data_IF_495626780674
#
_entry.id   IF_495626780674
#
_cell.length_a   1.000
_cell.length_b   1.000
_cell.length_c   1.000
_cell.angle_alpha   90.00
_cell.angle_beta   90.00
_cell.angle_gamma   90.00
#
_symmetry.space_group_name_H-M   'P 1'
#
loop_
_entity.id
_entity.type
_entity.pdbx_description
1 polymer ?
#
# COMPACT_ATOMS: atom_id res chain seq x y z
N UNK A 1 49.45 33.88 -6.04
CA UNK A 1 47.92 34.64 -5.85
C UNK A 1 47.14 33.80 -6.44
N UNK A 2 46.86 33.03 -7.20
CA UNK A 2 46.71 32.21 -8.48
C UNK A 2 45.67 30.71 -7.58
N UNK A 3 46.99 29.96 -6.66
CA UNK A 3 47.13 28.72 -6.20
C UNK A 3 45.85 28.82 -5.07
N UNK A 4 45.67 29.82 -4.22
CA UNK A 4 44.95 29.81 -3.30
C UNK A 4 43.74 30.08 -3.51
N UNK A 5 43.01 30.44 -5.16
CA UNK A 5 41.45 30.58 -5.90
C UNK A 5 41.48 29.26 -5.73
N UNK A 6 42.22 28.34 -6.43
CA UNK A 6 41.86 26.99 -7.23
C UNK A 6 41.43 26.44 -5.95
N UNK A 7 42.19 26.02 -4.85
CA UNK A 7 42.00 25.57 -3.75
C UNK A 7 40.68 25.79 -2.88
N UNK A 8 39.88 27.09 -3.02
CA UNK A 8 38.73 27.55 -2.50
C UNK A 8 37.78 27.12 -3.03
N UNK A 9 37.93 26.73 -4.28
CA UNK A 9 36.65 26.52 -4.99
C UNK A 9 36.95 25.02 -4.87
N UNK A 10 38.09 24.37 -5.02
CA UNK A 10 37.92 22.59 -5.20
C UNK A 10 37.52 22.42 -3.60
N UNK A 11 37.43 22.81 -2.80
CA UNK A 11 37.06 22.68 -1.29
C UNK A 11 35.84 23.00 -1.21
N UNK A 12 35.41 24.15 -2.11
CA UNK A 12 33.35 24.42 -1.85
C UNK A 12 33.05 23.72 -2.60
N UNK A 13 33.77 23.35 -3.85
CA UNK A 13 32.89 21.48 -4.63
C UNK A 13 32.77 20.34 -3.92
N UNK A 14 33.97 20.06 -3.12
CA UNK A 14 33.65 18.99 -2.19
C UNK A 14 33.07 19.05 -1.13
N UNK A 15 32.83 20.09 -0.86
CA UNK A 15 31.95 20.25 0.55
C UNK A 15 30.34 20.50 0.18
N UNK A 16 29.64 20.55 -1.07
CA UNK A 16 28.84 21.00 -1.57
C UNK A 16 28.72 19.10 -2.32
N UNK A 17 29.41 18.70 -2.65
CA UNK A 17 28.95 17.34 -3.37
C UNK A 17 28.54 16.57 -1.90
N UNK A 18 29.50 16.69 -0.62
CA UNK A 18 29.46 15.63 0.33
C UNK A 18 27.90 16.02 1.17
N UNK A 19 28.11 17.18 1.09
CA UNK A 19 26.59 17.66 1.73
C UNK A 19 25.01 17.02 1.00
N UNK A 20 24.83 17.21 -0.84
CA UNK A 20 24.08 16.65 -1.12
C UNK A 20 24.27 14.94 -1.15
N UNK A 21 25.40 14.65 -0.90
CA UNK A 21 25.82 12.93 -0.98
C UNK A 21 25.28 12.63 0.33
N UNK A 22 25.22 13.04 1.83
CA UNK A 22 24.53 12.91 2.68
C UNK A 22 23.50 13.00 2.90
N UNK A 23 22.70 14.27 2.37
CA UNK A 23 21.15 14.36 2.21
C UNK A 23 20.33 13.32 1.67
N UNK A 24 21.16 12.76 0.43
CA UNK A 24 20.29 12.07 -0.37
C UNK A 24 20.45 10.34 0.52
N UNK A 25 21.46 10.04 1.22
CA UNK A 25 21.81 9.17 2.42
C UNK A 25 20.70 8.70 2.91
N UNK A 26 20.56 10.05 3.63
CA UNK A 26 19.87 10.00 4.76
C UNK A 26 17.57 10.05 4.43
N UNK A 27 17.81 11.03 2.99
CA UNK A 27 16.49 10.51 2.67
C UNK A 27 16.34 8.99 2.35
N UNK A 28 17.13 8.60 1.49
CA UNK A 28 16.94 6.44 1.18
C UNK A 28 17.29 6.19 2.32
N UNK A 29 17.38 6.36 3.57
CA UNK A 29 17.53 5.24 5.10
C UNK A 29 15.98 5.71 5.01
N UNK A 30 15.75 6.76 5.41
CA UNK A 30 14.33 7.05 6.33
C UNK A 30 13.34 6.63 5.44
N UNK A 31 13.26 6.94 4.00
CA UNK A 31 12.64 6.10 3.19
C UNK A 31 12.27 4.42 3.36
N UNK A 32 13.32 3.68 3.62
CA UNK A 32 13.40 2.62 3.59
C UNK A 32 12.93 2.02 5.03
N UNK A 33 12.93 3.05 6.41
CA UNK A 33 12.66 2.84 7.82
C UNK A 33 10.95 3.25 7.36
N UNK A 34 10.75 3.72 6.89
CA UNK A 34 9.16 4.12 7.10
C UNK A 34 8.28 3.10 5.60
N UNK A 35 9.24 2.43 5.04
CA UNK A 35 8.64 1.87 4.32
C UNK A 35 8.30 0.20 4.70
N UNK A 36 9.35 0.07 5.49
CA UNK A 36 9.43 -1.05 6.79
C UNK A 36 8.22 -1.37 7.72
N UNK A 37 8.57 -0.11 8.29
CA UNK A 37 7.14 0.28 9.26
C UNK A 37 5.66 0.12 8.82
N UNK A 38 5.70 0.59 7.52
CA UNK A 38 4.34 0.24 6.72
C UNK A 38 4.42 -1.26 6.50
N UNK A 39 5.00 -1.89 6.04
CA UNK A 39 4.77 -3.32 5.61
C UNK A 39 4.81 -4.25 7.09
N UNK A 40 5.06 -3.59 8.26
CA UNK A 40 5.06 -4.12 9.35
C UNK A 40 3.34 -4.14 9.82
N UNK A 41 3.35 -2.88 9.62
CA UNK A 41 1.55 -2.63 10.17
C UNK A 41 1.10 -3.65 9.15
N UNK A 42 1.06 -3.72 7.74
CA UNK A 42 0.48 -4.49 7.14
C UNK A 42 0.28 -6.13 7.58
N UNK A 43 1.66 -6.77 8.04
CA UNK A 43 1.84 -7.84 8.56
C UNK A 43 1.04 -8.16 9.67
N UNK A 44 0.93 -7.28 10.47
CA UNK A 44 0.32 -7.25 11.89
C UNK A 44 -1.56 -7.16 11.75
N UNK A 45 -1.55 -6.10 10.76
CA UNK A 45 -3.19 -6.04 10.84
C UNK A 45 -4.09 -6.67 10.15
N UNK A 46 -3.22 -7.56 8.55
CA UNK A 46 -3.72 -8.27 8.22
C UNK A 46 -4.16 -9.27 8.41
N UNK A 47 -3.39 -10.17 9.69
CA UNK A 47 -3.53 -11.19 10.52
C UNK A 47 -5.54 -11.64 10.92
N UNK A 48 -5.39 -10.19 11.36
CA UNK A 48 -6.96 -9.51 12.69
C UNK A 48 -7.83 -9.30 11.06
N UNK A 49 -8.70 -10.97 11.15
CA UNK A 49 -9.73 -10.31 10.12
C UNK A 49 -10.70 -11.42 10.48
N UNK A 50 -12.38 -10.48 10.30
CA UNK A 50 -13.34 -10.95 11.05
C UNK A 50 -13.97 -12.31 9.69
N UNK A 51 -14.19 -13.72 9.92
CA UNK A 51 -15.19 -14.44 8.80
C UNK A 51 -16.29 -14.06 8.72
N UNK A 52 -16.56 -14.05 7.67
CA UNK A 52 -17.81 -13.63 7.06
C UNK A 52 -18.64 -14.57 7.06
N UNK A 53 -19.59 -15.49 7.53
CA UNK A 53 -20.10 -16.95 7.66
C UNK A 53 -20.51 -17.33 6.28
N UNK A 54 -21.08 -15.84 5.16
CA UNK A 54 -21.60 -15.94 3.62
C UNK A 54 -20.72 -15.65 2.60
N UNK A 55 -19.24 -15.62 3.30
CA UNK A 55 -18.33 -15.25 2.02
C UNK A 55 -16.64 -15.84 2.34
N UNK A 56 -16.31 -17.02 1.88
CA UNK A 56 -14.91 -16.88 1.80
C UNK A 56 -13.65 -15.92 1.98
N UNK A 57 -14.03 -14.73 2.05
CA UNK A 57 -13.09 -13.79 1.58
C UNK A 57 -13.69 -13.37 3.13
N UNK A 58 -12.78 -13.53 3.86
CA UNK A 58 -12.84 -12.60 5.50
C UNK A 58 -12.74 -11.07 5.37
N UNK A 59 -13.30 -9.89 6.45
CA UNK A 59 -13.56 -8.91 6.76
C UNK A 59 -11.72 -8.57 6.97
N UNK A 60 -10.73 -7.73 6.60
CA UNK A 60 -10.06 -7.42 7.19
C UNK A 60 -9.66 -5.74 7.23
N UNK A 61 -8.36 -5.69 8.01
CA UNK A 61 -8.08 -3.78 7.98
C UNK A 61 -6.81 -3.53 6.63
N UNK A 62 -6.78 -4.83 5.92
CA UNK A 62 -5.65 -4.95 4.89
C UNK A 62 -5.92 -3.66 3.95
N UNK A 63 -7.09 -3.40 3.35
CA UNK A 63 -7.44 -2.42 2.83
C UNK A 63 -7.08 -1.28 3.16
N UNK A 64 -7.47 -0.86 4.04
CA UNK A 64 -7.03 0.15 5.20
C UNK A 64 -5.80 0.29 5.60
N UNK A 65 -4.97 -0.17 6.19
CA UNK A 65 -3.43 -0.03 6.12
C UNK A 65 -2.81 0.49 4.57
N UNK A 66 -3.20 -0.51 3.58
CA UNK A 66 -2.70 -0.11 1.84
C UNK A 66 -3.21 1.39 1.99
N UNK A 67 -4.50 2.04 2.23
CA UNK A 67 -4.49 3.47 1.94
C UNK A 67 -3.92 4.37 2.42
N UNK A 68 -3.49 4.22 3.58
CA UNK A 68 -2.65 5.10 4.47
C UNK A 68 -1.18 5.02 4.33
N UNK A 69 -0.93 3.55 3.55
CA UNK A 69 0.96 3.10 3.68
C UNK A 69 0.88 4.09 2.02
N UNK A 70 -0.20 4.46 1.36
CA UNK A 70 0.19 4.79 -0.06
C UNK A 70 -0.02 6.78 0.02
N UNK A 71 -1.15 6.85 1.26
CA UNK A 71 -1.15 8.06 1.53
C UNK A 71 0.25 9.13 1.86
N UNK A 72 0.69 7.98 2.80
CA UNK A 72 1.80 8.66 3.26
C UNK A 72 3.45 8.72 2.83
N UNK A 73 3.48 7.33 1.96
CA UNK A 73 4.83 7.05 1.66
C UNK A 73 4.88 7.37 -0.05
N UNK A 74 3.67 8.01 -0.75
CA UNK A 74 3.50 8.23 -2.09
C UNK A 74 3.41 6.11 -2.90
N UNK A 75 3.55 6.68 -4.46
CA UNK A 75 3.37 5.40 -5.10
C UNK A 75 3.91 4.26 -5.06
N UNK A 76 5.56 5.10 -4.99
CA UNK A 76 6.55 3.96 -5.18
C UNK A 76 6.63 3.49 -3.77
N UNK A 77 6.73 4.11 -2.66
CA UNK A 77 7.49 3.05 -1.72
C UNK A 77 6.37 2.39 -0.97
N UNK A 78 4.86 3.30 -1.08
CA UNK A 78 3.45 3.02 -1.08
C UNK A 78 3.25 1.50 -1.61
N UNK A 79 3.83 1.37 -3.02
CA UNK A 79 3.11 -0.12 -3.81
C UNK A 79 4.29 -1.22 -2.96
N UNK A 80 5.37 -0.59 -2.73
CA UNK A 80 6.96 -1.51 -2.20
C UNK A 80 6.69 -2.37 -1.25
N UNK A 81 5.94 -1.39 -0.40
CA UNK A 81 5.22 -2.17 1.20
C UNK A 81 4.68 -3.45 0.87
N UNK A 82 3.46 -2.72 -0.01
CA UNK A 82 2.52 -4.18 -0.33
C UNK A 82 3.34 -5.68 -0.74
N UNK A 83 4.10 -5.37 -1.86
CA UNK A 83 4.47 -5.98 -2.34
C UNK A 83 5.58 -7.27 -1.51
N UNK A 84 6.30 -6.52 -0.57
CA UNK A 84 7.37 -7.10 0.27
C UNK A 84 6.37 -8.08 1.64
N UNK A 85 4.88 -7.26 1.81
CA UNK A 85 4.05 -8.33 2.42
C UNK A 85 3.43 -9.05 1.61
N UNK A 86 3.29 -9.02 0.88
CA UNK A 86 3.09 -10.17 -0.65
C UNK A 86 3.92 -11.52 -0.11
N UNK A 87 5.53 -10.97 -0.77
CA UNK A 87 6.11 -11.70 -0.63
C UNK A 87 6.81 -12.44 0.37
N UNK A 88 6.19 -11.50 1.90
CA UNK A 88 6.33 -12.65 3.27
C UNK A 88 5.67 -13.51 2.85
N UNK A 89 4.23 -12.97 3.09
CA UNK A 89 2.70 -14.31 2.82
C UNK A 89 3.38 -15.23 2.10
N UNK A 90 3.83 -15.26 0.86
CA UNK A 90 4.19 -15.99 -0.33
C UNK A 90 5.08 -16.72 0.04
N UNK A 91 6.32 -16.54 1.22
CA UNK A 91 7.51 -17.48 1.57
C UNK A 91 6.99 -18.16 2.73
N UNK A 92 5.59 -17.97 3.31
CA UNK A 92 4.97 -18.78 4.28
C UNK A 92 4.74 -18.26 5.55
N UNK A 93 4.94 -16.70 5.76
CA UNK A 93 5.11 -16.44 7.02
C UNK A 93 3.40 -15.85 7.53
N UNK A 94 2.92 -16.44 8.46
CA UNK A 94 1.62 -16.01 8.82
C UNK A 94 0.86 -14.38 8.80
N UNK A 95 0.97 -13.68 7.90
CA UNK A 95 0.80 -12.12 7.49
C UNK A 95 -0.83 -11.92 7.06
N UNK A 96 -1.25 -13.70 6.25
CA UNK A 96 -2.46 -13.32 5.70
C UNK A 96 -3.29 -13.39 6.42
N UNK A 97 -4.91 -12.85 6.00
CA UNK A 97 -5.90 -12.94 6.98
C UNK A 97 -6.05 -14.68 7.67
N UNK A 98 -6.92 -14.44 8.90
CA UNK A 98 -6.82 -15.30 9.45
C UNK A 98 -5.25 -16.02 9.79
N UNK A 99 -3.92 -15.21 10.38
CA UNK A 99 -2.79 -15.72 10.32
C UNK A 99 -2.49 -16.71 9.27
N UNK A 100 -2.74 -16.85 7.88
CA UNK A 100 -2.74 -17.81 7.14
C UNK A 100 -1.34 -17.47 6.42
N UNK A 101 -0.37 -18.07 5.40
CA UNK A 101 0.34 -17.62 4.41
C UNK A 101 0.78 -18.35 3.65
N UNK A 102 1.28 -18.74 2.91
CA UNK A 102 1.91 -19.51 1.58
C UNK A 102 1.26 -19.62 0.41
N UNK A 103 1.84 -20.11 -0.33
CA UNK A 103 1.41 -20.04 -1.68
C UNK A 103 -0.22 -20.96 -2.36
N UNK A 104 -0.41 -21.67 -1.59
CA UNK A 104 -1.89 -22.05 -1.01
C UNK A 104 -2.43 -21.09 -1.06
N UNK A 105 -2.73 -20.01 -0.13
CA UNK A 105 -3.29 -19.03 0.28
C UNK A 105 -3.44 -18.13 -0.87
N UNK A 106 -2.15 -18.00 -1.53
CA UNK A 106 -2.38 -16.72 -2.80
C UNK A 106 -2.89 -18.23 -3.99
N UNK A 107 -2.83 -19.34 -4.29
CA UNK A 107 -3.57 -19.98 -5.12
C UNK A 107 -5.29 -20.41 -4.62
N UNK A 108 -5.50 -19.91 -3.63
CA UNK A 108 -7.53 -19.65 -2.73
C UNK A 108 -7.77 -18.91 -3.33
N UNK A 109 -9.20 -19.08 -2.86
CA UNK A 109 -10.00 -18.11 -3.17
C UNK A 109 -9.51 -16.97 -3.03
N UNK A 110 -8.88 -16.49 -2.09
CA UNK A 110 -8.77 -15.23 -1.87
C UNK A 110 -7.44 -14.38 -2.41
N UNK A 111 -7.33 -15.11 -3.24
CA UNK A 111 -5.85 -14.62 -3.95
C UNK A 111 -5.64 -13.95 -5.33
N UNK A 112 -6.81 -13.82 -5.80
CA UNK A 112 -7.05 -12.62 -6.49
C UNK A 112 -7.55 -11.39 -6.44
N UNK A 113 -8.01 -11.42 -4.79
CA UNK A 113 -8.16 -10.07 -3.87
C UNK A 113 -6.53 -9.66 -3.41
N UNK A 114 -5.45 -10.37 -2.93
CA UNK A 114 -4.19 -10.26 -2.45
C UNK A 114 -3.42 -9.73 -3.15
N UNK A 115 -3.30 -10.16 -5.13
CA UNK A 115 -2.93 -9.81 -6.13
C UNK A 115 -3.89 -8.17 -5.96
N UNK A 116 -4.88 -8.34 -6.26
CA UNK A 116 -5.98 -6.93 -6.12
C UNK A 116 -5.03 -5.69 -5.49
N UNK A 117 -4.56 -5.70 -4.42
CA UNK A 117 -4.11 -5.10 -3.79
C UNK A 117 -2.39 -4.23 -4.32
N UNK A 118 -2.04 -4.75 -5.32
CA UNK A 118 -1.16 -3.99 -5.57
C UNK A 118 -1.66 -2.99 -7.21
N UNK A 119 -2.53 -3.34 -7.51
CA UNK A 119 -3.14 -2.60 -8.51
C UNK A 119 -3.71 -1.44 -7.75
N UNK A 120 -4.61 -1.66 -6.59
CA UNK A 120 -5.16 -0.62 -5.53
C UNK A 120 -4.12 0.25 -5.30
N UNK A 121 -3.06 0.09 -4.62
CA UNK A 121 -1.76 0.54 -4.19
C UNK A 121 -1.16 1.63 -6.08
N UNK A 122 -0.81 0.68 -6.64
CA UNK A 122 -0.44 1.68 -7.76
C UNK A 122 -1.27 2.91 -7.79
N UNK A 123 -2.97 2.48 -8.39
CA UNK A 123 -3.83 3.13 -8.93
C UNK A 123 -3.92 4.34 -8.03
N UNK A 124 -4.58 4.25 -6.28
CA UNK A 124 -4.27 4.72 -5.93
C UNK A 124 -3.17 6.13 -5.72
N UNK A 125 -1.93 5.40 -5.31
CA UNK A 125 -0.86 6.49 -5.39
C UNK A 125 -0.62 7.42 -7.05
N UNK A 126 -1.10 6.74 -8.15
CA UNK A 126 -0.87 7.30 -9.27
C UNK A 126 -2.04 8.77 -9.82
N UNK A 127 -3.27 8.46 -9.01
CA UNK A 127 -4.22 9.39 -9.13
C UNK A 127 -4.08 10.48 -8.07
N UNK A 128 -3.60 10.41 -6.81
CA UNK A 128 -3.10 11.14 -5.89
C UNK A 128 -1.81 11.82 -6.78
N UNK A 129 -0.80 11.12 -6.82
CA UNK A 129 0.02 11.76 -7.74
C UNK A 129 -0.31 13.09 -8.70
N UNK A 130 -1.39 12.41 -9.61
CA UNK A 130 -1.75 13.44 -10.58
C UNK A 130 -2.45 14.82 -10.26
N UNK A 131 -3.20 14.45 -9.56
CA UNK A 131 -3.73 15.63 -8.96
C UNK A 131 -3.15 16.12 -7.87
N UNK A 132 -1.56 15.91 -7.47
CA UNK A 132 -0.44 17.18 -7.08
C UNK A 132 -1.27 17.01 -5.70
N UNK A 133 -1.66 15.43 -4.83
CA UNK A 133 -2.07 14.72 -3.47
C UNK A 133 -3.44 16.03 -2.78
N UNK A 134 -4.32 16.12 -3.49
CA UNK A 134 -5.64 16.70 -3.34
C UNK A 134 -6.36 15.51 -2.70
N UNK A 135 -6.70 15.98 -1.44
CA UNK A 135 -8.05 15.48 -1.01
C UNK A 135 -8.89 14.17 -1.13
N UNK A 136 -9.84 15.30 -2.27
CA UNK A 136 -10.54 14.25 -3.22
C UNK A 136 -9.79 13.50 -3.76
N UNK A 137 -8.53 13.87 -4.31
CA UNK A 137 -7.91 13.27 -5.62
C UNK A 137 -7.83 11.18 -4.56
N UNK A 138 -7.12 11.75 -3.39
CA UNK A 138 -7.04 10.49 -2.57
C UNK A 138 -8.58 9.73 -2.66
N UNK A 139 -9.81 10.01 -2.17
CA UNK A 139 -10.95 9.17 -2.34
C UNK A 139 -11.00 8.83 -3.74
N UNK A 140 -10.93 9.34 -4.42
CA UNK A 140 -11.06 9.09 -5.99
C UNK A 140 -10.01 7.89 -6.00
N UNK A 141 -8.94 8.25 -6.24
CA UNK A 141 -7.82 7.04 -6.09
C UNK A 141 -8.51 5.79 -5.31
N UNK A 142 -8.70 6.07 -3.65
CA UNK A 142 -9.04 4.82 -3.00
C UNK A 142 -10.14 4.41 -3.15
N UNK A 143 -11.08 4.57 -4.19
CA UNK A 143 -12.40 4.03 -4.44
C UNK A 143 -12.15 3.23 -6.06
N UNK A 144 -11.35 4.65 -6.96
CA UNK A 144 -10.85 3.30 -7.98
C UNK A 144 -9.92 2.50 -7.87
N UNK A 145 -9.37 2.38 -6.96
CA UNK A 145 -8.57 1.45 -7.06
C UNK A 145 -9.03 0.05 -6.29
N UNK A 146 -10.36 0.34 -5.06
CA UNK A 146 -10.92 -0.78 -4.58
C UNK A 146 -11.76 -1.44 -6.11
N UNK A 147 -12.14 -0.52 -6.54
CA UNK A 147 -13.06 -0.86 -8.03
C UNK A 147 -12.12 -2.19 -8.88
N UNK A 148 -11.19 -1.92 -8.99
CA UNK A 148 -10.45 -2.88 -9.64
C UNK A 148 -9.88 -4.19 -8.53
N UNK A 149 -9.31 -3.60 -7.17
CA UNK A 149 -8.88 -4.76 -6.68
C UNK A 149 -10.64 -5.49 -6.63
N UNK A 150 -11.94 -5.29 -6.39
CA UNK A 150 -13.05 -6.08 -6.41
C UNK A 150 -13.35 -6.54 -7.80
N UNK A 151 -12.77 -6.43 -9.00
CA UNK A 151 -13.04 -6.53 -10.23
C UNK A 151 -12.19 -8.02 -10.52
N UNK A 152 -10.62 -7.58 -10.08
CA UNK A 152 -9.83 -8.24 -10.41
C UNK A 152 -10.20 -9.88 -9.33
N UNK A 153 -10.52 -9.61 -7.98
CA UNK A 153 -10.60 -10.50 -7.11
C UNK A 153 -12.53 -11.42 -7.51
N UNK A 154 -13.23 -10.90 -7.67
CA UNK A 154 -14.32 -10.88 -7.83
C UNK A 154 -14.06 -12.58 -8.86
N UNK A 155 -13.17 -11.65 -9.87
CA UNK A 155 -13.18 -12.74 -11.36
C UNK A 155 -12.48 -14.09 -11.00
N UNK A 156 -11.08 -13.84 -10.33
CA UNK A 156 -10.47 -14.83 -9.47
C UNK A 156 -11.71 -15.52 -8.54
N UNK A 157 -12.05 -15.63 -7.57
CA UNK A 157 -13.15 -16.04 -6.59
C UNK A 157 -14.30 -16.76 -7.65
N UNK A 158 -14.80 -16.28 -9.07
CA UNK A 158 -15.34 -17.07 -9.51
C UNK A 158 -15.10 -18.27 -10.32
N UNK A 159 -13.91 -18.18 -11.11
CA UNK A 159 -12.97 -18.89 -11.47
C UNK A 159 -12.74 -20.04 -10.72
N UNK A 160 -12.51 -19.71 -9.53
CA UNK A 160 -11.74 -20.75 -8.50
C UNK A 160 -12.77 -21.38 -7.92
N UNK A 161 -14.43 -21.20 -8.08
CA UNK A 161 -15.98 -21.86 -7.39
C UNK A 161 -16.21 -22.40 -8.42
N UNK A 162 -15.82 -21.96 -9.35
CA UNK A 162 -17.19 -22.50 -10.79
C UNK A 162 -18.15 -21.56 -10.42
N UNK A 163 -18.33 -20.44 -9.97
CA UNK A 163 -19.79 -19.47 -9.65
C UNK A 163 -19.84 -18.62 -10.87
N UNK A 164 -20.83 -17.83 -10.85
CA UNK A 164 -20.96 -17.12 -12.43
C UNK A 164 -20.61 -15.79 -11.12
N UNK A 165 -19.59 -15.12 -12.12
CA UNK A 165 -19.71 -13.45 -11.76
C UNK A 165 -20.63 -12.55 -11.32
N UNK A 166 -21.56 -12.23 -11.17
CA UNK A 166 -22.80 -11.75 -10.19
C UNK A 166 -23.04 -12.70 -9.06
N UNK A 167 -22.52 -14.04 -8.59
CA UNK A 167 -22.85 -14.50 -7.49
C UNK A 167 -21.51 -14.51 -6.55
N UNK A 168 -20.66 -14.26 -7.48
CA UNK A 168 -19.53 -14.35 -6.89
C UNK A 168 -18.86 -12.79 -6.26
N UNK A 169 -19.34 -11.99 -6.52
CA UNK A 169 -19.56 -10.35 -6.69
C UNK A 169 -20.76 -10.22 -5.09
N UNK A 170 -22.09 -10.72 -5.19
CA UNK A 170 -22.76 -11.02 -4.12
C UNK A 170 -22.01 -11.48 -3.11
N UNK A 171 -21.42 -12.42 -2.98
CA UNK A 171 -20.61 -12.57 -1.83
C UNK A 171 -19.58 -12.18 -1.51
N UNK A 172 -18.66 -11.99 -2.64
CA UNK A 172 -16.78 -11.34 -2.19
C UNK A 172 -16.66 -10.11 -2.42
N UNK A 173 -17.93 -9.28 -2.55
CA UNK A 173 -17.80 -7.43 -2.81
C UNK A 173 -18.75 -7.10 -1.42
N UNK A 174 -20.58 -7.16 -2.14
CA UNK A 174 -21.78 -6.51 -1.33
C UNK A 174 -21.47 -6.56 0.05
N UNK A 175 -20.90 -7.49 1.29
CA UNK A 175 -20.71 -7.32 2.46
C UNK A 175 -20.39 -6.13 2.96
N UNK A 176 -18.48 -6.23 2.37
CA UNK A 176 -17.54 -5.47 2.34
C UNK A 176 -17.89 -3.70 1.88
N UNK A 177 -19.20 -3.41 1.63
CA UNK A 177 -19.12 -2.18 0.85
C UNK A 177 -19.27 -0.96 2.13
N UNK A 178 -20.30 -1.41 3.19
CA UNK A 178 -20.37 -0.48 3.79
C UNK A 178 -18.66 -0.03 4.93
N UNK A 179 -18.33 -1.60 5.35
CA UNK A 179 -17.09 -1.21 5.81
C UNK A 179 -16.05 -0.76 5.29
N UNK A 180 -16.13 -0.86 3.96
CA UNK A 180 -15.08 -0.05 3.05
C UNK A 180 -14.99 1.41 2.99
N UNK A 181 -16.25 1.81 3.01
CA UNK A 181 -16.91 3.40 2.88
C UNK A 181 -15.89 4.26 4.01
N UNK A 182 -15.76 3.18 5.64
CA UNK A 182 -15.98 4.17 6.47
C UNK A 182 -14.40 4.04 6.39
N UNK A 183 -13.92 2.95 5.76
CA UNK A 183 -11.88 3.11 5.99
C UNK A 183 -11.94 3.86 5.12
N UNK A 184 -11.99 3.91 4.06
CA UNK A 184 -11.87 5.45 3.29
C UNK A 184 -12.16 6.60 3.63
N UNK A 185 -13.20 6.88 4.46
CA UNK A 185 -13.72 8.02 5.10
C UNK A 185 -12.80 8.45 6.27
N UNK A 186 -12.05 7.71 6.54
CA UNK A 186 -11.55 7.66 7.91
C UNK A 186 -9.66 7.61 7.03
N UNK A 187 -9.58 7.34 6.26
CA UNK A 187 -7.77 7.02 5.87
C UNK A 187 -7.98 8.44 4.76
N UNK A 188 -8.98 9.44 4.46
CA UNK A 188 -9.10 10.65 3.93
C UNK A 188 -8.95 11.73 4.85
N UNK A 189 -9.24 11.19 6.00
CA UNK A 189 -9.45 12.12 7.16
C UNK A 189 -7.80 12.52 7.71
N UNK A 190 -7.55 11.11 8.15
CA UNK A 190 -5.93 11.02 9.04
C UNK A 190 -5.37 10.81 8.13
N UNK A 191 -4.92 10.25 7.07
CA UNK A 191 -4.00 10.21 5.93
C UNK A 191 -3.22 11.64 5.44
N UNK A 192 -3.84 12.73 5.74
CA UNK A 192 -3.23 14.01 5.75
C UNK A 192 -2.30 14.42 7.16
N UNK A 193 -3.17 14.20 7.66
CA UNK A 193 -2.13 14.10 9.04
C UNK A 193 -0.92 13.56 9.19
N UNK A 194 -1.17 12.17 9.27
CA UNK A 194 0.02 11.76 9.28
C UNK A 194 0.67 11.88 8.03
N UNK A 195 0.35 12.08 7.17
CA UNK A 195 1.77 12.24 6.06
C UNK A 195 2.37 13.57 6.33
N UNK A 196 1.74 14.71 6.89
CA UNK A 196 2.22 16.40 7.35
C UNK A 196 3.45 15.67 8.70
N UNK A 197 3.17 14.92 9.16
CA UNK A 197 3.81 14.52 10.67
C UNK A 197 5.37 13.66 10.08
N UNK A 198 5.27 13.02 9.20
CA UNK A 198 6.20 12.21 8.09
C UNK A 198 7.39 12.98 7.44
N UNK A 199 6.63 14.18 6.72
CA UNK A 199 7.39 15.01 6.16
C UNK A 199 7.89 16.50 6.02
N UNK A 200 7.09 17.09 7.56
CA UNK A 200 7.71 17.49 8.71
C UNK A 200 9.33 17.15 9.04
N UNK A 201 9.69 16.38 9.53
CA UNK A 201 10.85 15.92 10.21
C UNK A 201 11.71 15.20 8.71
#
# INVERSE_FOLDING_TARGET
>A
MYSLYFYKNYSKGIIMNNNISISETRYRTRLMAVTGLATSALCIAAPFSIPVPVSPVPLSLTNFVIFLAVYILGTKAGTLSVLIYLALGAAGLPVFSSFSGGLGKIAGPTGGYLAGFLFLALIQGSVMKYFKWQRSAAVVGMILGMVVCYTFGTAWLAWQSGQSFSAALTVGVLPYLPGDALKIAVAASVGPKLRASVCRS
#
